data_IF_859318079438
#
_entry.id   IF_859318079438
#
_cell.length_a   1.000
_cell.length_b   1.000
_cell.length_c   1.000
_cell.angle_alpha   90.00
_cell.angle_beta   90.00
_cell.angle_gamma   90.00
#
_symmetry.space_group_name_H-M   'P 1'
#
loop_
_entity.id
_entity.type
_entity.pdbx_description
1 polymer ?
#
# COMPACT_ATOMS: atom_id res chain seq x y z
N UNK A 1 -7.72 15.71 -5.18
CA UNK A 1 -7.60 14.27 -6.70
C UNK A 1 -6.50 12.98 -6.43
N UNK A 2 -7.07 11.94 -6.51
CA UNK A 2 -6.20 11.14 -5.85
C UNK A 2 -6.06 9.83 -7.32
N UNK A 3 -5.17 10.04 -8.19
CA UNK A 3 -4.58 9.40 -8.96
C UNK A 3 -3.80 8.03 -8.45
N UNK A 4 -4.10 6.78 -9.21
CA UNK A 4 -3.55 5.26 -9.07
C UNK A 4 -2.19 5.48 -9.76
N UNK A 5 -0.96 5.73 -9.98
CA UNK A 5 0.29 6.13 -10.54
C UNK A 5 0.42 4.04 -11.06
N UNK A 6 0.13 3.22 -10.29
CA UNK A 6 0.35 2.24 -10.30
C UNK A 6 1.87 1.87 -9.65
N UNK A 7 1.90 2.19 -8.47
CA UNK A 7 2.79 2.34 -7.86
C UNK A 7 3.37 1.10 -6.75
N UNK A 8 3.80 0.38 -6.69
CA UNK A 8 3.73 -0.86 -5.29
C UNK A 8 4.90 -1.14 -4.50
N UNK A 9 4.31 -1.17 -3.03
CA UNK A 9 5.36 -1.39 -1.79
C UNK A 9 5.96 -2.79 -2.32
N UNK A 10 7.08 -3.38 -1.96
CA UNK A 10 7.40 -4.60 -1.78
C UNK A 10 7.55 -5.34 0.00
N UNK A 11 6.25 -5.98 -0.21
CA UNK A 11 6.23 -6.23 1.40
C UNK A 11 6.77 -7.52 1.27
N UNK A 12 8.34 -8.26 2.08
CA UNK A 12 8.49 -9.75 2.29
C UNK A 12 7.69 -10.28 3.27
N UNK A 13 7.62 -11.65 3.10
CA UNK A 13 7.22 -12.60 3.99
C UNK A 13 8.09 -13.55 3.88
N UNK A 14 8.82 -13.25 5.05
CA UNK A 14 10.04 -14.27 5.49
C UNK A 14 9.46 -15.59 6.23
N UNK A 15 9.64 -16.58 6.33
CA UNK A 15 9.83 -18.41 7.35
C UNK A 15 9.64 -17.29 9.07
N UNK A 16 8.75 -18.23 9.90
CA UNK A 16 9.03 -17.51 10.86
C UNK A 16 8.27 -15.92 11.36
N UNK A 17 7.52 -15.79 10.42
CA UNK A 17 7.21 -14.00 10.36
C UNK A 17 8.67 -13.18 10.86
N UNK A 18 9.89 -14.12 10.38
CA UNK A 18 10.89 -12.91 10.27
C UNK A 18 10.49 -11.48 9.50
N UNK A 19 11.23 -10.80 9.98
CA UNK A 19 11.13 -8.82 9.26
C UNK A 19 12.82 -8.52 9.41
N UNK A 20 12.58 -7.33 8.32
CA UNK A 20 13.79 -6.52 8.13
C UNK A 20 13.79 -5.34 9.40
N UNK A 21 12.25 -5.32 10.07
CA UNK A 21 12.16 -4.26 10.93
C UNK A 21 11.09 -4.78 12.29
N UNK A 22 11.07 -4.21 13.53
CA UNK A 22 10.09 -4.11 14.30
C UNK A 22 9.35 -3.63 13.68
N UNK A 23 7.98 -3.45 14.51
CA UNK A 23 6.22 -2.63 14.14
C UNK A 23 6.56 -1.57 14.53
N UNK A 24 6.25 -0.66 13.93
CA UNK A 24 6.08 1.06 14.80
C UNK A 24 5.07 0.70 15.73
N UNK A 25 5.11 1.61 16.81
CA UNK A 25 4.54 1.57 18.00
C UNK A 25 4.21 3.25 18.13
N UNK A 26 2.67 3.28 17.75
CA UNK A 26 2.15 4.71 17.77
C UNK A 26 1.07 5.10 19.15
N UNK A 27 1.34 5.86 20.46
CA UNK A 27 0.13 5.71 21.01
C UNK A 27 -1.28 5.93 20.78
N UNK A 28 -1.61 4.93 20.86
CA UNK A 28 -3.38 5.14 20.40
C UNK A 28 -3.56 4.34 19.56
N UNK A 29 -2.80 4.10 19.01
CA UNK A 29 -2.84 2.64 18.10
C UNK A 29 -3.85 0.79 18.56
N UNK A 30 -4.24 0.39 17.69
CA UNK A 30 -4.78 -0.68 18.48
C UNK A 30 -3.75 -2.17 19.00
N UNK A 31 -2.97 -1.66 19.29
CA UNK A 31 -2.14 -3.04 20.27
C UNK A 31 -2.88 -3.33 21.42
N UNK A 32 -3.35 -4.91 21.00
CA UNK A 32 -3.81 -6.01 21.93
C UNK A 32 -3.46 -5.76 23.15
N UNK A 33 -3.47 -4.63 24.13
CA UNK A 33 -3.28 -4.21 25.37
C UNK A 33 -4.62 -4.33 25.77
N UNK A 34 -5.18 -5.53 26.13
CA UNK A 34 -6.00 -6.15 26.80
C UNK A 34 -7.00 -4.74 28.16
N UNK A 35 -5.65 -4.19 28.86
CA UNK A 35 -6.21 -3.21 29.67
C UNK A 35 -6.00 -1.75 29.02
N UNK A 36 -5.68 -1.40 27.99
CA UNK A 36 -5.54 -0.28 27.27
C UNK A 36 -4.53 0.37 28.14
N UNK A 37 -3.55 -0.09 29.10
CA UNK A 37 -2.54 0.97 29.29
C UNK A 37 -1.56 0.89 28.46
N UNK A 38 -1.17 2.15 28.56
CA UNK A 38 -0.15 2.62 27.78
C UNK A 38 0.97 2.39 28.26
N UNK A 39 1.52 1.44 27.80
CA UNK A 39 3.09 0.95 28.23
C UNK A 39 4.02 0.78 26.98
N UNK A 40 5.09 1.12 26.50
CA UNK A 40 5.61 1.04 25.63
C UNK A 40 6.62 -0.29 26.14
N UNK A 41 5.39 -1.57 26.11
CA UNK A 41 6.32 -2.79 25.94
C UNK A 41 6.73 -3.44 24.67
N UNK A 42 7.99 -3.58 24.56
CA UNK A 42 8.52 -3.73 23.32
C UNK A 42 8.31 -5.12 22.84
N UNK A 43 7.36 -6.68 23.39
CA UNK A 43 7.17 -6.90 23.21
C UNK A 43 5.93 -7.41 22.27
N UNK A 44 5.09 -5.98 22.60
CA UNK A 44 3.85 -5.59 21.61
C UNK A 44 4.24 -5.48 20.62
N UNK A 45 5.09 -4.43 19.88
CA UNK A 45 5.79 -4.21 18.64
C UNK A 45 6.64 -5.04 18.13
N UNK A 46 7.47 -5.60 18.45
CA UNK A 46 8.62 -6.79 18.06
C UNK A 46 8.11 -7.66 17.40
N UNK A 47 8.87 -7.89 16.17
CA UNK A 47 8.83 -9.35 15.34
C UNK A 47 10.17 -9.75 15.48
N UNK A 48 10.30 -10.96 15.31
CA UNK A 48 11.71 -11.47 15.56
C UNK A 48 12.17 -10.97 13.93
N UNK A 49 13.68 -10.43 13.88
CA UNK A 49 14.79 -10.28 12.80
C UNK A 49 15.18 -11.24 12.03
N UNK A 50 15.38 -10.97 11.10
CA UNK A 50 16.15 -11.55 9.93
C UNK A 50 17.72 -11.63 10.39
N UNK A 51 18.04 -12.12 10.84
CA UNK A 51 19.50 -12.87 11.07
C UNK A 51 20.34 -13.80 9.99
N UNK A 52 19.87 -13.21 8.98
CA UNK A 52 21.17 -14.10 7.67
C UNK A 52 20.54 -12.95 6.97
N UNK A 53 21.77 -13.46 5.71
CA UNK A 53 20.99 -12.71 4.52
C UNK A 53 20.08 -13.78 3.43
N UNK A 54 18.93 -12.26 3.56
CA UNK A 54 17.93 -12.46 2.70
C UNK A 54 17.92 -13.62 1.60
N UNK A 55 18.94 -13.08 0.53
CA UNK A 55 19.46 -14.00 -0.58
C UNK A 55 19.02 -15.33 -0.75
N UNK A 56 19.35 -15.49 0.33
CA UNK A 56 19.60 -17.09 0.65
C UNK A 56 18.44 -17.68 0.80
N UNK A 57 17.17 -17.07 1.12
CA UNK A 57 15.54 -17.31 1.07
C UNK A 57 15.38 -17.48 -0.49
N UNK A 58 15.94 -16.76 -1.60
CA UNK A 58 15.30 -16.94 -3.27
C UNK A 58 15.66 -17.60 -3.83
N UNK A 59 15.38 -18.17 -4.60
CA UNK A 59 15.42 -18.95 -5.37
C UNK A 59 16.84 -18.73 -6.46
N UNK A 60 17.95 -19.38 -6.30
CA UNK A 60 19.15 -18.93 -7.39
C UNK A 60 19.39 -17.98 -6.37
N UNK A 61 19.30 -17.40 -5.67
CA UNK A 61 19.94 -16.75 -4.52
C UNK A 61 19.82 -14.96 -5.23
N UNK A 62 18.37 -14.60 -6.10
CA UNK A 62 17.98 -13.42 -6.49
C UNK A 62 16.25 -13.32 -6.72
N UNK A 63 16.11 -12.47 -6.53
CA UNK A 63 15.13 -11.70 -6.64
C UNK A 63 14.61 -11.83 -7.84
N UNK A 64 13.10 -12.63 -8.47
CA UNK A 64 12.70 -12.41 -10.22
C UNK A 64 12.59 -10.76 -10.45
N UNK A 65 12.47 -11.05 -11.73
CA UNK A 65 12.04 -9.30 -12.52
C UNK A 65 10.91 -8.83 -11.22
N UNK A 66 10.54 -7.56 -11.66
CA UNK A 66 9.61 -6.91 -10.65
C UNK A 66 8.40 -6.77 -11.46
N UNK A 67 8.21 -7.26 -12.91
CA UNK A 67 7.43 -7.31 -13.82
C UNK A 67 6.56 -8.67 -13.36
N UNK A 68 7.17 -9.64 -12.92
CA UNK A 68 6.95 -11.23 -12.47
C UNK A 68 6.41 -11.53 -11.37
N UNK A 69 6.38 -10.44 -10.35
CA UNK A 69 5.98 -10.34 -9.04
C UNK A 69 4.43 -9.95 -8.80
N UNK A 70 3.65 -10.70 -8.14
CA UNK A 70 2.29 -10.68 -7.82
C UNK A 70 2.02 -9.26 -7.36
N UNK A 71 0.98 -8.19 -7.11
CA UNK A 71 0.49 -7.17 -6.55
C UNK A 71 -0.86 -7.45 -6.20
N UNK A 72 -1.06 -7.14 -5.25
CA UNK A 72 -2.68 -6.74 -4.71
C UNK A 72 -3.10 -5.74 -4.76
N UNK A 73 -4.37 -4.95 -5.67
CA UNK A 73 -4.96 -3.95 -5.77
C UNK A 73 -5.35 -3.72 -4.07
N UNK A 74 -6.27 -2.46 -4.20
CA UNK A 74 -6.61 -1.93 -2.34
C UNK A 74 -8.10 -2.46 -1.79
N UNK A 75 -8.45 -3.53 -2.97
CA UNK A 75 -9.94 -4.48 -2.45
C UNK A 75 -8.75 -6.38 -1.98
N UNK A 76 -7.57 -5.81 -1.92
CA UNK A 76 -7.00 -7.39 -1.96
C UNK A 76 -6.61 -8.43 -3.11
N UNK A 77 -7.11 -7.68 -4.60
CA UNK A 77 -6.95 -8.58 -5.79
C UNK A 77 -5.56 -8.88 -6.29
N UNK A 78 -5.64 -9.56 -6.39
CA UNK A 78 -4.18 -10.22 -7.17
C UNK A 78 -4.19 -9.60 -8.66
N UNK A 79 -3.45 -9.04 -8.68
CA UNK A 79 -3.14 -8.01 -10.46
C UNK A 79 -1.78 -8.58 -10.90
N UNK A 80 -1.38 -7.27 -11.75
CA UNK A 80 -0.14 -6.92 -12.17
C UNK A 80 0.28 -5.91 -12.20
N UNK A 81 1.76 -5.74 -12.32
CA UNK A 81 1.84 -4.14 -12.02
C UNK A 81 1.68 -3.42 -13.70
N UNK A 82 1.48 -4.25 -14.89
CA UNK A 82 0.71 -3.78 -16.20
C UNK A 82 -0.58 -3.30 -15.85
N UNK A 83 -1.31 -4.21 -15.04
CA UNK A 83 -2.93 -4.31 -14.80
C UNK A 83 -3.40 -3.13 -14.03
N UNK A 84 -2.13 -2.67 -12.79
CA UNK A 84 -2.22 -1.68 -12.10
C UNK A 84 -2.05 -0.46 -12.99
N UNK A 85 -1.13 -0.38 -13.63
CA UNK A 85 -0.73 1.06 -14.27
C UNK A 85 -2.10 1.26 -15.69
N UNK A 86 -2.50 0.24 -15.81
CA UNK A 86 -3.87 0.29 -16.98
C UNK A 86 -5.08 0.93 -16.26
N UNK A 87 -5.33 0.76 -14.89
CA UNK A 87 -6.58 1.21 -14.48
C UNK A 87 -6.13 2.30 -13.81
N UNK A 88 -5.21 2.69 -13.45
CA UNK A 88 -4.75 4.48 -12.94
C UNK A 88 -4.79 5.17 -14.09
N UNK A 89 -4.53 4.99 -15.38
CA UNK A 89 -4.49 5.60 -16.48
C UNK A 89 -5.88 5.43 -17.25
N UNK A 90 -6.56 4.30 -16.62
CA UNK A 90 -8.20 4.51 -17.11
C UNK A 90 -8.82 5.49 -16.29
N UNK A 91 -8.64 5.68 -15.00
CA UNK A 91 -9.05 6.39 -13.92
C UNK A 91 -8.45 8.01 -13.90
N UNK A 92 -7.76 7.79 -14.72
CA UNK A 92 -6.92 9.65 -15.22
C UNK A 92 -7.76 9.87 -16.75
N UNK A 93 -8.12 9.01 -17.50
CA UNK A 93 -9.63 9.64 -18.40
C UNK A 93 -10.44 9.87 -18.07
N UNK A 94 -10.99 8.98 -16.79
CA UNK A 94 -12.35 8.93 -16.07
C UNK A 94 -12.42 10.35 -15.37
N UNK A 95 -11.28 11.11 -14.77
CA UNK A 95 -11.05 12.15 -14.54
C UNK A 95 -10.91 13.61 -14.81
N UNK A 96 -11.83 14.27 -14.51
CA UNK A 96 -11.87 15.94 -15.61
C UNK A 96 -10.45 16.23 -14.99
N UNK A 97 -9.96 17.45 -16.28
CA UNK A 97 -9.25 18.23 -16.07
C UNK A 97 -9.34 18.90 -16.23
N UNK A 98 -9.17 20.07 -14.99
CA UNK A 98 -9.35 21.23 -14.42
C UNK A 98 -8.54 22.28 -14.24
N UNK A 99 -8.67 23.42 -14.08
CA UNK A 99 -7.76 24.35 -14.44
C UNK A 99 -7.05 24.39 -12.93
N UNK A 100 -6.14 25.50 -12.80
CA UNK A 100 -5.22 24.99 -11.62
C UNK A 100 -6.08 25.65 -10.26
N UNK A 101 -6.82 26.62 -10.96
CA UNK A 101 -8.00 27.54 -9.63
C UNK A 101 -9.64 26.69 -9.69
N UNK A 102 -9.36 25.30 -10.21
CA UNK A 102 -11.21 24.77 -10.17
C UNK A 102 -10.63 23.39 -9.57
N UNK A 103 -11.87 22.26 -8.97
CA UNK A 103 -11.53 21.43 -8.50
C UNK A 103 -12.60 20.56 -8.94
N UNK A 104 -12.57 19.02 -9.27
CA UNK A 104 -13.38 18.00 -9.87
C UNK A 104 -14.29 17.89 -8.76
N UNK A 105 -15.39 17.90 -9.25
CA UNK A 105 -17.09 18.21 -8.30
C UNK A 105 -17.53 16.49 -8.83
N UNK A 106 -17.18 15.97 -7.68
CA UNK A 106 -18.35 14.27 -7.68
C UNK A 106 -19.80 14.37 -8.01
N UNK A 107 -20.68 13.92 -8.70
CA UNK A 107 -21.77 13.62 -8.35
C UNK A 107 -21.85 12.77 -7.20
N UNK A 108 -22.62 12.96 -6.85
CA UNK A 108 -22.77 12.25 -4.97
C UNK A 108 -23.75 11.22 -4.87
N UNK A 109 -24.49 10.56 -6.21
CA UNK A 109 -25.31 9.45 -6.27
C UNK A 109 -24.32 8.49 -7.04
N UNK A 110 -23.79 8.63 -7.58
CA UNK A 110 -23.00 7.66 -8.60
C UNK A 110 -21.40 7.88 -8.12
N UNK A 111 -20.89 8.94 -7.71
CA UNK A 111 -19.52 9.00 -7.31
C UNK A 111 -18.50 9.00 -8.67
N UNK A 112 -19.25 9.72 -9.90
CA UNK A 112 -18.27 9.92 -10.70
C UNK A 112 -17.84 11.47 -11.12
N UNK A 113 -17.14 11.41 -11.19
CA UNK A 113 -16.58 12.89 -11.99
C UNK A 113 -17.64 13.88 -12.84
N UNK A 114 -18.24 15.36 -12.65
CA UNK A 114 -19.35 15.71 -12.92
C UNK A 114 -18.46 16.86 -13.86
N UNK A 115 -18.09 17.87 -13.07
CA UNK A 115 -17.81 18.87 -13.44
C UNK A 115 -16.73 19.70 -12.98
N UNK A 116 -15.51 20.89 -13.28
CA UNK A 116 -14.70 21.27 -12.67
C UNK A 116 -15.73 22.97 -11.92
N UNK A 117 -15.29 22.63 -10.70
CA UNK A 117 -15.67 24.10 -10.02
C UNK A 117 -14.70 25.04 -9.47
N UNK A 118 -15.19 26.22 -9.39
CA UNK A 118 -14.09 27.41 -8.83
C UNK A 118 -13.84 27.08 -7.70
N UNK A 119 -12.69 27.17 -6.74
CA UNK A 119 -12.68 26.92 -5.35
C UNK A 119 -13.88 28.52 -5.08
#
# INVERSE_FOLDING_TARGET
>A
MMYLRGYVSLYPNFPNQASFSTNHMEPGAHISAKDNVVRHDKADFEVPLLNQDFRNLLPNGKLPPASKLPSLNLFNQALSLKGLKAAGAKLGQDVLECRPTERVMVDHETGLPSHCAAF
#
